data_IF_427099003485
#
_entry.id   IF_427099003485
#
_cell.length_a   1.000
_cell.length_b   1.000
_cell.length_c   1.000
_cell.angle_alpha   90.00
_cell.angle_beta   90.00
_cell.angle_gamma   90.00
#
_symmetry.space_group_name_H-M   'P 1'
#
loop_
_entity.id
_entity.type
_entity.pdbx_description
1 polymer ?
#
# COMPACT_ATOMS: atom_id res chain seq x y z
N UNK A 1 -33.44 7.54 17.24
CA UNK A 1 -33.61 6.17 17.20
C UNK A 1 -33.41 5.48 15.94
N UNK A 2 -32.53 4.96 15.49
CA UNK A 2 -32.59 3.75 14.51
C UNK A 2 -31.20 3.76 14.24
N UNK A 3 -30.58 2.36 14.66
CA UNK A 3 -29.04 1.90 14.12
C UNK A 3 -29.00 0.98 13.06
N UNK A 4 -28.18 1.57 12.31
CA UNK A 4 -27.69 0.51 11.58
C UNK A 4 -26.31 0.52 10.95
N UNK A 5 -25.23 -0.25 10.87
CA UNK A 5 -23.83 -0.35 10.74
C UNK A 5 -22.89 0.27 11.57
N UNK A 6 -22.61 0.02 12.85
CA UNK A 6 -20.96 0.80 13.53
C UNK A 6 -19.69 0.67 12.46
N UNK A 7 -19.24 1.98 12.49
CA UNK A 7 -18.02 2.71 12.48
C UNK A 7 -17.06 1.45 12.52
N UNK A 8 -16.40 1.09 12.32
CA UNK A 8 -15.18 0.93 12.81
C UNK A 8 -13.63 1.02 11.55
N UNK A 9 -13.38 2.40 11.54
CA UNK A 9 -12.53 3.05 10.74
C UNK A 9 -13.29 3.65 9.60
N UNK A 10 -14.20 4.42 9.68
CA UNK A 10 -14.49 5.46 8.75
C UNK A 10 -13.69 6.30 7.44
N UNK A 11 -12.34 4.90 6.93
CA UNK A 11 -11.74 5.43 6.05
C UNK A 11 -12.50 5.22 4.23
N UNK A 12 -12.47 6.33 3.94
CA UNK A 12 -12.78 6.25 2.45
C UNK A 12 -12.12 5.27 1.58
N UNK A 13 -12.47 4.23 0.52
CA UNK A 13 -11.97 3.21 -0.68
C UNK A 13 -10.70 3.62 -0.65
N UNK A 14 -10.70 5.02 -1.29
CA UNK A 14 -9.47 6.29 -1.67
C UNK A 14 -7.75 5.74 -0.05
N UNK A 15 -8.22 5.50 0.64
CA UNK A 15 -7.68 5.74 1.79
C UNK A 15 -7.01 4.23 2.06
N UNK A 16 -7.23 3.02 1.79
CA UNK A 16 -6.73 1.66 1.54
C UNK A 16 -4.79 1.98 1.56
N UNK A 17 -4.32 1.29 2.51
CA UNK A 17 -3.14 1.98 3.48
C UNK A 17 -2.23 1.82 2.23
N UNK A 18 -2.30 1.47 1.04
CA UNK A 18 -1.27 1.54 0.15
C UNK A 18 -0.96 2.98 -0.47
N UNK A 19 -1.96 3.65 -0.62
CA UNK A 19 -1.62 5.31 -0.89
C UNK A 19 -1.20 5.97 -0.11
N UNK A 20 -1.46 5.59 1.18
CA UNK A 20 -0.75 6.16 2.32
C UNK A 20 0.89 6.02 2.68
N UNK A 21 0.97 4.67 2.63
CA UNK A 21 2.35 3.91 2.03
C UNK A 21 3.55 5.03 0.88
N UNK A 22 2.70 4.80 -0.03
CA UNK A 22 3.08 5.45 -1.08
C UNK A 22 3.66 6.85 -1.01
N UNK A 23 2.43 8.00 -0.06
CA UNK A 23 2.86 9.38 0.35
C UNK A 23 3.94 9.17 1.41
N UNK A 24 4.11 8.41 2.00
CA UNK A 24 5.30 8.37 2.78
C UNK A 24 6.76 7.99 2.33
N UNK A 25 6.80 7.40 0.51
CA UNK A 25 7.99 7.70 0.54
C UNK A 25 8.26 8.65 -0.34
N UNK A 26 9.73 8.82 -0.20
CA UNK A 26 10.81 9.69 -0.79
C UNK A 26 11.99 9.63 -1.56
N UNK A 27 12.62 9.89 -2.50
CA UNK A 27 13.95 9.63 -3.38
C UNK A 27 14.89 9.21 -1.99
N UNK A 28 15.74 8.37 -1.76
CA UNK A 28 16.45 7.92 -0.66
C UNK A 28 16.37 7.26 -0.12
N UNK A 29 14.80 6.63 0.08
CA UNK A 29 14.43 5.76 0.73
C UNK A 29 14.20 4.40 0.16
N UNK A 30 14.40 3.00 1.42
CA UNK A 30 13.68 1.52 0.59
C UNK A 30 13.04 1.14 1.16
N UNK A 31 12.14 0.90 0.32
CA UNK A 31 10.82 0.01 0.33
C UNK A 31 10.99 -1.45 0.23
N UNK A 32 11.09 -2.14 1.10
CA UNK A 32 11.27 -4.28 1.24
C UNK A 32 10.22 -4.47 1.51
N UNK A 33 9.30 -5.22 -0.15
CA UNK A 33 8.42 -5.85 -0.04
C UNK A 33 8.57 -7.31 0.50
N UNK A 34 8.23 -7.19 1.55
CA UNK A 34 7.96 -8.82 2.40
C UNK A 34 6.63 -9.39 2.57
N UNK A 35 6.72 -9.62 1.06
CA UNK A 35 4.82 -10.62 0.54
C UNK A 35 5.46 -12.15 0.51
N UNK A 36 4.54 -12.36 1.06
CA UNK A 36 4.80 -13.94 0.48
C UNK A 36 5.48 -14.37 -0.61
N UNK A 37 5.67 -15.72 -1.10
CA UNK A 37 6.06 -15.95 -2.74
C UNK A 37 5.29 -16.82 -3.11
N UNK A 38 4.17 -16.04 -3.60
CA UNK A 38 3.17 -17.05 -4.04
C UNK A 38 2.65 -16.02 -4.95
N UNK A 39 1.80 -16.37 -6.21
CA UNK A 39 0.83 -15.76 -7.32
C UNK A 39 0.52 -14.34 -7.05
N UNK A 40 -0.12 -14.47 -6.26
CA UNK A 40 -0.73 -13.35 -5.30
C UNK A 40 -0.20 -12.09 -4.81
N UNK A 41 1.33 -13.05 -4.01
CA UNK A 41 2.43 -12.51 -3.16
C UNK A 41 3.13 -11.62 -4.83
N UNK A 42 3.46 -12.18 -6.01
CA UNK A 42 3.93 -11.69 -6.87
C UNK A 42 3.46 -10.41 -7.69
N UNK A 43 1.92 -10.57 -8.04
CA UNK A 43 1.23 -9.47 -8.73
C UNK A 43 0.94 -8.23 -7.85
N UNK A 44 1.16 -8.45 -6.20
CA UNK A 44 0.86 -7.54 -4.85
C UNK A 44 2.17 -6.46 -5.18
N UNK A 45 3.08 -7.39 -5.29
CA UNK A 45 4.25 -6.82 -5.12
C UNK A 45 4.88 -6.07 -6.59
N UNK A 46 4.54 -6.45 -7.65
CA UNK A 46 4.28 -5.77 -8.74
C UNK A 46 3.68 -4.60 -8.70
N UNK A 47 2.74 -4.68 -8.06
CA UNK A 47 1.49 -3.55 -8.24
C UNK A 47 2.31 -2.08 -7.32
N UNK A 48 2.70 -2.44 -5.76
CA UNK A 48 3.07 -2.07 -5.54
C UNK A 48 4.59 -1.35 -5.66
N UNK A 49 5.27 -2.01 -6.56
CA UNK A 49 6.79 -1.16 -7.56
C UNK A 49 5.98 -0.53 -8.15
N UNK A 50 5.21 -0.68 -8.76
CA UNK A 50 5.20 0.36 -10.00
C UNK A 50 4.42 1.68 -9.45
N UNK A 51 3.49 1.56 -8.17
CA UNK A 51 2.71 2.82 -7.42
C UNK A 51 4.09 3.63 -6.82
N UNK A 52 5.29 2.94 -6.59
CA UNK A 52 6.85 3.60 -5.55
C UNK A 52 7.36 4.07 -6.69
N UNK A 53 7.27 3.48 -7.73
CA UNK A 53 8.41 4.18 -8.75
C UNK A 53 8.72 5.59 -9.38
N UNK A 54 7.44 6.27 -9.16
CA UNK A 54 7.26 7.73 -8.94
C UNK A 54 7.89 8.65 -7.78
N UNK A 55 8.01 7.56 -6.86
CA UNK A 55 8.26 8.57 -5.36
C UNK A 55 9.93 8.42 -5.55
N UNK A 56 11.18 7.98 -6.48
CA UNK A 56 12.29 7.96 -6.36
C UNK A 56 12.88 6.87 -5.14
N UNK A 57 12.01 6.27 -4.36
CA UNK A 57 12.05 5.25 -3.41
C UNK A 57 12.85 4.03 -3.93
N UNK A 58 13.70 3.44 -4.30
CA UNK A 58 14.33 2.07 -4.20
C UNK A 58 13.76 1.07 -3.49
N UNK A 59 12.98 0.17 -4.61
CA UNK A 59 11.93 -0.92 -4.14
C UNK A 59 13.09 -2.68 -4.06
N UNK A 60 13.02 -3.35 -3.00
CA UNK A 60 13.53 -4.68 -2.77
C UNK A 60 12.53 -5.77 -2.76
N UNK A 61 13.07 -6.96 -2.57
CA UNK A 61 12.20 -8.49 -1.70
C UNK A 61 13.11 -8.80 -1.01
#
# INVERSE_FOLDING_TARGET
MQLAAAARAGIGPEELSIGRLIARLSAGMELILALNATVEGQTTAHYIADLAAATGARVSR
#
